data_IF_360267757358
#
_entry.id   IF_360267757358
#
_cell.length_a   1.000
_cell.length_b   1.000
_cell.length_c   1.000
_cell.angle_alpha   90.00
_cell.angle_beta   90.00
_cell.angle_gamma   90.00
#
_symmetry.space_group_name_H-M   'P 1'
#
loop_
_entity.id
_entity.type
_entity.pdbx_description
1 polymer ?
#
# COMPACT_ATOMS: atom_id res chain seq x y z
N UNK A 1 24.93 -20.75 27.99
CA UNK A 1 23.40 -20.50 27.19
C UNK A 1 23.88 -20.14 25.79
N UNK A 2 23.27 -20.49 25.10
CA UNK A 2 23.04 -20.41 23.54
C UNK A 2 21.82 -19.79 23.24
N UNK A 3 21.36 -18.60 22.73
CA UNK A 3 20.11 -18.62 21.90
C UNK A 3 20.31 -18.00 20.84
N UNK A 4 19.16 -18.27 20.10
CA UNK A 4 19.30 -18.18 18.63
C UNK A 4 17.84 -17.51 18.00
N UNK A 5 17.75 -16.51 17.38
CA UNK A 5 16.59 -16.16 16.88
C UNK A 5 16.12 -16.56 15.76
N UNK A 6 14.86 -17.20 15.53
CA UNK A 6 14.27 -17.51 14.64
C UNK A 6 13.68 -16.72 13.51
N UNK A 7 12.80 -15.91 14.50
CA UNK A 7 12.34 -15.02 13.08
C UNK A 7 11.30 -13.58 14.16
N UNK A 8 11.41 -12.86 13.93
CA UNK A 8 10.60 -12.03 14.49
C UNK A 8 9.37 -11.30 13.67
N UNK A 9 8.48 -11.77 14.81
CA UNK A 9 6.71 -10.84 14.53
C UNK A 9 6.53 -9.43 14.10
N UNK A 10 7.17 -8.93 12.89
CA UNK A 10 6.47 -7.44 12.83
C UNK A 10 5.27 -6.85 12.91
N UNK A 11 4.97 -6.04 13.50
CA UNK A 11 3.44 -5.37 13.15
C UNK A 11 3.76 -4.48 11.82
N UNK A 12 2.93 -3.74 11.17
CA UNK A 12 2.81 -2.75 10.13
C UNK A 12 3.91 -1.29 10.49
N UNK A 13 3.76 -0.94 11.77
CA UNK A 13 4.66 0.01 12.07
C UNK A 13 6.37 -0.65 12.62
N UNK A 14 6.23 -1.46 12.97
CA UNK A 14 8.05 -2.63 12.96
C UNK A 14 8.58 -2.39 11.63
N UNK A 15 7.72 -2.79 10.87
CA UNK A 15 8.41 -3.32 9.68
C UNK A 15 8.40 -1.45 8.80
N UNK A 16 7.77 -0.72 9.25
CA UNK A 16 7.93 0.59 8.66
C UNK A 16 9.53 1.00 8.62
N UNK A 17 9.97 1.10 10.39
CA UNK A 17 10.75 1.21 10.92
C UNK A 17 12.15 0.49 10.69
N UNK A 18 11.93 -0.91 10.50
CA UNK A 18 13.01 -1.66 9.50
C UNK A 18 13.12 -1.56 8.62
N UNK A 19 12.28 -1.46 7.02
CA UNK A 19 12.76 -1.30 6.08
C UNK A 19 12.57 0.34 5.31
N UNK A 20 12.54 1.05 6.38
CA UNK A 20 12.51 2.70 5.87
C UNK A 20 11.31 2.85 4.79
N UNK A 21 10.13 1.93 4.62
CA UNK A 21 9.08 2.17 4.27
C UNK A 21 7.75 3.55 5.11
N UNK A 22 7.29 4.40 4.25
CA UNK A 22 6.28 4.99 4.69
C UNK A 22 5.05 3.98 5.35
N UNK A 23 4.77 3.91 6.68
CA UNK A 23 3.48 3.64 7.29
C UNK A 23 1.73 4.24 7.05
N UNK A 24 2.15 5.35 6.23
CA UNK A 24 1.27 6.87 6.31
C UNK A 24 1.22 6.71 4.90
N UNK A 25 -0.57 7.10 4.82
CA UNK A 25 -1.12 7.78 3.49
C UNK A 25 -0.87 6.71 2.29
N UNK A 26 -0.79 7.17 1.11
CA UNK A 26 -1.36 6.01 0.09
C UNK A 26 -0.62 4.98 0.21
N UNK A 27 0.88 5.20 0.18
CA UNK A 27 1.74 4.12 0.10
C UNK A 27 2.19 3.37 1.51
N UNK A 28 1.31 3.43 2.02
CA UNK A 28 1.04 2.15 3.38
C UNK A 28 1.28 1.17 3.49
N UNK A 29 0.65 0.38 2.28
CA UNK A 29 0.56 -1.20 2.25
C UNK A 29 2.03 -1.68 1.37
N UNK A 30 2.43 -2.13 2.19
CA UNK A 30 3.94 -2.94 1.59
C UNK A 30 3.55 -4.04 0.48
N UNK A 31 2.92 -4.39 0.51
CA UNK A 31 2.16 -4.99 -0.51
C UNK A 31 1.81 -4.75 -1.70
N UNK A 32 1.03 -3.51 -1.72
CA UNK A 32 0.66 -2.73 -3.10
C UNK A 32 1.45 -1.92 -3.11
N UNK A 33 2.24 -1.25 -2.54
CA UNK A 33 3.27 -0.12 -2.47
C UNK A 33 2.87 1.30 -3.75
N UNK A 34 3.10 1.34 -4.73
CA UNK A 34 2.84 1.95 -5.61
C UNK A 34 1.73 1.63 -6.39
N UNK A 35 1.51 0.91 -6.73
CA UNK A 35 0.05 0.24 -7.43
C UNK A 35 -0.77 -0.02 -6.96
N UNK A 36 -1.07 0.97 -5.65
CA UNK A 36 -2.17 0.48 -4.35
C UNK A 36 -3.45 1.50 -5.36
N UNK A 37 -4.46 1.06 -5.05
CA UNK A 37 -5.89 2.03 -5.07
C UNK A 37 -6.45 2.67 -3.61
N UNK A 38 -5.88 2.91 -2.73
CA UNK A 38 -6.00 3.56 -1.72
C UNK A 38 -6.44 5.09 -2.39
N UNK A 39 -7.62 6.12 -2.00
CA UNK A 39 -8.26 7.10 -2.01
C UNK A 39 -8.25 7.50 -0.58
N UNK A 40 -8.18 9.37 -1.13
CA UNK A 40 -8.39 9.91 -0.15
C UNK A 40 -9.38 10.45 -0.19
N UNK A 41 -10.22 9.98 1.00
CA UNK A 41 -11.98 10.59 1.71
C UNK A 41 -11.77 11.89 1.14
N UNK A 42 -12.84 12.48 0.23
CA UNK A 42 -12.79 14.05 -0.01
C UNK A 42 -13.24 14.98 1.23
N UNK A 43 -13.56 14.54 1.93
CA UNK A 43 -14.31 15.31 3.34
C UNK A 43 -12.76 15.37 4.59
N UNK A 44 -12.87 14.31 4.64
CA UNK A 44 -11.60 13.58 6.00
C UNK A 44 -9.99 13.88 5.15
N UNK A 45 -9.87 13.80 4.03
CA UNK A 45 -8.18 13.89 3.47
C UNK A 45 -7.52 12.44 3.97
N UNK A 46 -8.08 11.03 4.38
CA UNK A 46 -7.71 10.51 5.06
C UNK A 46 -7.33 9.10 3.83
N UNK A 47 -6.51 8.62 4.15
CA UNK A 47 -6.53 7.45 2.95
C UNK A 47 -7.58 6.38 3.05
N UNK A 48 -7.92 5.73 2.58
CA UNK A 48 -9.16 4.83 2.45
C UNK A 48 -8.97 3.81 1.78
N UNK A 49 -9.29 2.77 2.12
CA UNK A 49 -8.38 0.73 1.42
C UNK A 49 -9.99 0.55 1.19
N UNK A 50 -11.35 1.01 1.47
CA UNK A 50 -12.29 0.20 0.54
C UNK A 50 -12.30 -0.32 -0.96
N UNK A 51 -12.44 -1.27 -1.39
CA UNK A 51 -12.34 -1.76 -2.59
C UNK A 51 -10.90 -2.32 -2.89
N UNK A 52 -9.56 -2.01 -2.01
CA UNK A 52 -8.66 -2.30 -2.20
C UNK A 52 -7.82 -3.72 -2.34
N UNK A 53 -8.72 -4.75 -0.94
CA UNK A 53 -8.57 -6.04 -1.23
C UNK A 53 -8.57 -7.08 -2.25
N UNK A 54 -10.20 -5.69 -2.98
CA UNK A 54 -10.67 -6.78 -4.10
C UNK A 54 -9.33 -6.99 -5.14
N UNK A 55 -8.34 -6.76 -5.54
CA UNK A 55 -7.21 -7.03 -6.06
C UNK A 55 -7.04 -8.16 -5.81
N UNK A 56 -6.79 -8.95 -4.82
CA UNK A 56 -6.13 -10.04 -4.24
C UNK A 56 -7.24 -11.55 -4.39
N UNK A 57 -8.33 -10.90 -4.98
CA UNK A 57 -9.31 -11.76 -4.78
C UNK A 57 -8.99 -12.51 -6.64
N UNK A 58 -9.52 -13.82 -6.58
CA UNK A 58 -8.79 -14.60 -7.60
C UNK A 58 -9.82 -14.29 -8.64
N UNK A 59 -9.55 -14.55 -10.44
CA UNK A 59 -9.70 -13.98 -11.28
C UNK A 59 -11.69 -14.64 -10.93
N UNK A 60 -12.31 -13.95 -11.77
CA UNK A 60 -14.06 -13.79 -12.01
C UNK A 60 -14.69 -14.26 -10.46
N UNK A 61 -13.53 -14.25 -9.05
CA UNK A 61 -14.66 -13.98 -8.27
C UNK A 61 -15.75 -12.68 -7.99
N UNK A 62 -17.02 -13.06 -7.56
CA UNK A 62 -18.47 -12.15 -7.81
C UNK A 62 -17.97 -10.83 -7.08
N UNK A 63 -17.56 -11.01 -6.37
CA UNK A 63 -16.82 -9.63 -5.42
C UNK A 63 -16.27 -8.75 -6.46
N UNK A 64 -15.33 -9.13 -7.44
CA UNK A 64 -14.58 -8.35 -8.43
C UNK A 64 -15.66 -7.40 -9.65
N UNK A 65 -16.19 -7.95 -9.43
CA UNK A 65 -17.47 -7.55 -10.31
C UNK A 65 -18.86 -6.59 -9.50
N UNK A 66 -19.16 -6.64 -8.21
CA UNK A 66 -19.86 -6.69 -7.71
C UNK A 66 -19.70 -4.70 -7.53
N UNK A 67 -20.84 -4.01 -7.91
CA UNK A 67 -20.85 -2.70 -8.10
C UNK A 67 -22.02 -1.81 -7.13
N UNK A 68 -22.68 -2.75 -6.24
CA UNK A 68 -23.81 -2.37 -5.47
C UNK A 68 -23.40 -2.49 -3.73
N UNK A 69 -22.63 -3.46 -3.20
CA UNK A 69 -21.63 -3.54 -2.17
C UNK A 69 -20.61 -2.80 -1.68
N UNK A 70 -20.23 -2.28 -2.90
CA UNK A 70 -18.42 -1.81 -2.52
C UNK A 70 -18.96 -0.28 -3.06
N UNK A 71 -18.04 0.54 -3.41
CA UNK A 71 -17.60 1.83 -3.64
C UNK A 71 -18.64 1.84 -5.29
N UNK A 72 -19.78 2.76 -5.10
CA UNK A 72 -20.74 2.83 -5.95
C UNK A 72 -20.20 2.88 -7.48
N UNK A 73 -21.12 1.81 -8.38
CA UNK A 73 -20.31 1.75 -9.91
C UNK A 73 -18.70 1.45 -10.03
N UNK A 74 -17.96 0.89 -9.04
CA UNK A 74 -16.85 0.35 -9.19
C UNK A 74 -16.50 -1.06 -9.50
N UNK A 75 -15.60 -1.15 -10.57
CA UNK A 75 -15.59 -2.91 -10.91
C UNK A 75 -14.08 -3.01 -10.94
N UNK A 76 -13.57 -3.99 -10.47
CA UNK A 76 -11.65 -4.55 -10.99
C UNK A 76 -11.92 -6.18 -11.98
N UNK A 77 -10.88 -5.18 -12.87
CA UNK A 77 -11.05 -5.99 -14.56
C UNK A 77 -9.64 -6.34 -14.64
N UNK A 78 -8.34 -5.60 -13.22
CA UNK A 78 -7.02 -6.71 -13.21
C UNK A 78 -7.07 -8.19 -12.59
N UNK A 79 -6.62 -8.85 -13.91
CA UNK A 79 -6.21 -10.31 -12.85
C UNK A 79 -5.31 -10.37 -11.38
N UNK A 80 -5.71 -11.27 -10.82
CA UNK A 80 -5.65 -11.09 -9.30
C UNK A 80 -4.57 -11.21 -9.22
N UNK A 81 -3.93 -9.87 -8.14
CA UNK A 81 -2.58 -9.51 -7.86
C UNK A 81 -1.97 -10.96 -7.16
N UNK A 82 -0.87 -11.83 -7.51
CA UNK A 82 -0.63 -12.83 -6.99
C UNK A 82 0.09 -12.22 -5.66
N UNK A 83 0.06 -12.47 -4.77
CA UNK A 83 0.77 -12.66 -3.19
C UNK A 83 2.15 -12.80 -3.89
N UNK A 84 2.95 -11.50 -3.78
CA UNK A 84 4.02 -11.77 -3.77
C UNK A 84 5.21 -12.32 -2.18
N UNK A 85 6.22 -13.09 -2.31
CA UNK A 85 6.32 -13.57 -1.31
C UNK A 85 7.92 -12.59 -0.73
N UNK A 86 8.09 -12.49 0.07
CA UNK A 86 8.65 -11.79 1.12
C UNK A 86 10.17 -11.05 0.40
N UNK A 87 10.84 -11.56 -0.42
CA UNK A 87 11.94 -11.77 -0.81
C UNK A 87 11.54 -10.50 -2.09
N UNK A 88 10.57 -11.01 -2.89
CA UNK A 88 9.70 -10.11 -3.94
C UNK A 88 9.16 -8.71 -3.79
N UNK A 89 8.53 -8.70 -2.63
CA UNK A 89 8.57 -8.05 -1.78
C UNK A 89 9.21 -6.62 -1.58
N UNK A 90 10.54 -7.65 -1.01
CA UNK A 90 11.52 -6.75 -0.51
C UNK A 90 12.58 -5.83 -2.27
N UNK A 91 12.66 -6.95 -2.68
CA UNK A 91 13.59 -6.23 -4.38
C UNK A 91 12.45 -5.14 -4.50
N UNK A 92 11.44 -5.29 -5.05
CA UNK A 92 10.76 -4.23 -5.29
C UNK A 92 10.57 -3.52 -4.37
N UNK A 93 10.50 -3.13 -3.30
CA UNK A 93 10.34 -1.86 -2.03
C UNK A 93 11.88 -1.55 -2.59
N UNK A 94 13.18 -1.48 -2.77
CA UNK A 94 14.24 -1.46 -3.03
C UNK A 94 14.42 -0.43 -4.25
N UNK A 95 13.72 -0.99 -5.14
CA UNK A 95 13.14 -0.41 -6.64
C UNK A 95 12.45 1.12 -6.17
N UNK A 96 11.50 1.48 -5.27
CA UNK A 96 10.60 2.12 -5.12
C UNK A 96 11.09 3.11 -4.07
N UNK A 97 12.49 2.92 -3.48
CA UNK A 97 12.61 3.51 -2.58
C UNK A 97 13.58 4.70 -2.79
N UNK A 98 14.45 4.81 -3.71
CA UNK A 98 14.62 6.24 -4.54
C UNK A 98 13.61 6.93 -4.75
N UNK A 99 12.75 6.81 -5.70
CA UNK A 99 11.96 7.54 -6.18
C UNK A 99 10.98 8.23 -5.23
N UNK A 100 10.81 7.55 -4.22
CA UNK A 100 10.51 7.86 -2.87
C UNK A 100 11.46 9.35 -2.49
N UNK A 101 12.36 8.76 -2.08
CA UNK A 101 13.25 10.15 -1.77
C UNK A 101 12.74 11.21 -3.07
N UNK A 102 13.34 11.01 -3.86
CA UNK A 102 13.45 11.90 -5.01
C UNK A 102 12.04 12.93 -4.62
N UNK A 103 10.81 12.43 -4.38
CA UNK A 103 10.17 12.49 -4.21
C UNK A 103 9.63 13.59 -2.69
N UNK A 104 10.38 13.15 -2.03
CA UNK A 104 10.56 13.91 -0.29
C UNK A 104 11.80 15.12 -0.61
N UNK A 105 12.42 15.11 -1.75
CA UNK A 105 13.77 16.20 -2.17
C UNK A 105 13.00 17.00 -3.09
N UNK A 106 12.19 17.03 -4.27
CA UNK A 106 10.94 17.79 -4.50
C UNK A 106 10.47 18.83 -3.29
N UNK A 107 10.84 20.64 -3.56
CA UNK A 107 10.16 21.45 -2.99
C UNK A 107 9.10 20.85 -2.26
N UNK A 108 8.36 21.04 -0.91
CA UNK A 108 7.27 20.77 -0.43
C UNK A 108 6.73 21.70 -0.77
N UNK A 109 5.74 22.50 -1.57
CA UNK A 109 4.61 23.20 -1.94
C UNK A 109 3.51 22.77 -0.81
N UNK A 110 3.68 21.62 -0.35
CA UNK A 110 2.87 21.38 1.05
C UNK A 110 3.32 22.69 2.37
N UNK A 111 2.27 23.37 1.68
CA UNK A 111 2.33 24.34 3.01
C UNK A 111 2.11 26.42 2.15
N UNK A 112 2.28 26.10 1.34
CA UNK A 112 1.98 27.63 0.37
C UNK A 112 0.76 28.30 0.66
N UNK A 113 -0.21 27.35 0.88
CA UNK A 113 -1.78 28.00 0.79
C UNK A 113 -2.91 28.07 2.06
N UNK A 114 -1.82 28.47 3.09
CA UNK A 114 -2.57 28.83 3.97
C UNK A 114 -1.74 30.50 4.49
N UNK A 115 -2.57 31.10 3.47
CA UNK A 115 -2.63 32.77 4.18
C UNK A 115 -4.33 33.14 3.45
#
# INVERSE_FOLDING_TARGET
>A
MRAALMWTVNDLLAYGMASGWSTAGVMDCPVCMDDTRVFNLHHGRKACYIDCYRQFLLEHHPYQRNKETFTKNRVYYKVARLRLIGDQIRDRAADISPAFEMLLTLPSEYGSYHK
#
